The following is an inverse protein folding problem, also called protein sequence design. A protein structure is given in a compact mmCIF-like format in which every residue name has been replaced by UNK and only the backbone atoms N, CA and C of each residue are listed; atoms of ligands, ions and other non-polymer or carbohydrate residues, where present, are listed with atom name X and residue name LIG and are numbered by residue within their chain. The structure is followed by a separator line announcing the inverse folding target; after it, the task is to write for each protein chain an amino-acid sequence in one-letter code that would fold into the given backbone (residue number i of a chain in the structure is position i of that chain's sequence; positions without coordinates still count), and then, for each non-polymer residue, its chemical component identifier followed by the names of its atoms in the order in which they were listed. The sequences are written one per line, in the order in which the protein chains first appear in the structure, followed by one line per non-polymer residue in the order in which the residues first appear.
data_IF_655087252721
#
_entry.id   IF_655087252721
#
_cell.length_a   1.000
_cell.length_b   1.000
_cell.length_c   1.000
_cell.angle_alpha   90.00
_cell.angle_beta   90.00
_cell.angle_gamma   90.00
#
_symmetry.space_group_name_H-M   'P 1'
#
loop_
_entity.id
_entity.type
_entity.pdbx_description
1 polymer ?
#
# COMPACT_ATOMS: atom_id res chain seq x y z
N UNK A 1 5.05 -13.12 -18.59
CA UNK A 1 4.99 -13.79 -17.06
C UNK A 1 3.70 -13.17 -16.12
N UNK A 2 2.80 -13.92 -16.01
CA UNK A 2 1.46 -13.56 -15.72
C UNK A 2 1.83 -13.25 -14.48
N UNK A 3 1.27 -12.28 -13.94
CA UNK A 3 1.63 -11.69 -12.49
C UNK A 3 0.45 -12.20 -12.00
N UNK A 4 0.36 -12.79 -10.15
CA UNK A 4 -1.11 -12.62 -9.62
C UNK A 4 -1.83 -11.36 -8.95
N UNK A 5 -0.84 -10.44 -9.38
CA UNK A 5 -1.71 -9.16 -8.79
C UNK A 5 -1.88 -8.03 -9.74
N UNK A 6 -1.35 -8.61 -11.19
CA UNK A 6 -2.47 -8.22 -12.16
C UNK A 6 -3.85 -8.39 -12.84
N UNK A 7 -3.82 -10.20 -12.26
CA UNK A 7 -5.33 -10.79 -12.03
C UNK A 7 -6.20 -10.08 -11.02
N UNK A 8 -5.35 -9.84 -10.31
CA UNK A 8 -6.56 -8.95 -9.20
C UNK A 8 -7.11 -7.57 -9.25
N UNK A 9 -5.96 -7.21 -10.13
CA UNK A 9 -6.37 -5.88 -10.39
C UNK A 9 -7.58 -5.80 -12.13
N UNK A 10 -7.08 -7.15 -12.58
CA UNK A 10 -8.40 -7.17 -13.12
C UNK A 10 -9.46 -7.45 -12.76
N UNK A 11 -9.42 -8.24 -11.70
CA UNK A 11 -10.58 -9.01 -11.18
C UNK A 11 -11.68 -7.83 -10.51
N UNK A 12 -10.92 -6.68 -10.08
CA UNK A 12 -11.11 -5.43 -9.24
C UNK A 12 -12.10 -4.45 -10.43
N UNK A 13 -11.52 -4.42 -11.63
CA UNK A 13 -11.41 -3.42 -12.54
C UNK A 13 -12.71 -4.29 -13.34
N UNK A 14 -13.27 -5.46 -13.30
CA UNK A 14 -13.94 -6.11 -14.21
C UNK A 14 -15.27 -6.38 -12.94
N UNK A 15 -15.19 -5.96 -12.09
CA UNK A 15 -15.90 -5.69 -10.70
C UNK A 15 -16.76 -7.53 -10.85
N UNK A 16 -15.59 -8.34 -11.05
CA UNK A 16 -15.47 -9.86 -10.50
C UNK A 16 -15.11 -9.79 -8.83
N UNK A 17 -15.79 -9.47 -8.25
CA UNK A 17 -15.90 -9.74 -6.33
C UNK A 17 -15.56 -10.59 -5.86
N UNK A 18 -16.62 -11.82 -7.00
CA UNK A 18 -16.66 -13.35 -6.23
C UNK A 18 -15.22 -13.78 -6.35
N UNK A 19 -14.66 -13.46 -7.28
CA UNK A 19 -13.07 -14.13 -7.63
C UNK A 19 -12.08 -13.13 -6.78
N UNK A 20 -12.20 -12.01 -6.22
CA UNK A 20 -11.38 -11.80 -5.39
C UNK A 20 -11.64 -12.31 -3.69
N UNK A 21 -13.12 -12.23 -3.54
CA UNK A 21 -13.54 -12.84 -2.11
C UNK A 21 -12.76 -14.18 -1.92
N UNK A 22 -12.95 -15.31 -3.32
CA UNK A 22 -12.55 -16.38 -2.87
C UNK A 22 -10.64 -16.33 -2.83
N UNK A 23 -10.21 -16.11 -3.36
CA UNK A 23 -8.74 -15.47 -3.14
C UNK A 23 -8.55 -14.76 -1.92
N UNK A 24 -9.09 -14.03 -1.02
CA UNK A 24 -9.04 -13.84 0.26
C UNK A 24 -8.65 -14.91 0.91
N UNK A 25 -7.25 -14.24 1.86
CA UNK A 25 -6.54 -15.73 3.53
C UNK A 25 -8.24 -15.81 4.18
N UNK A 26 -7.74 -16.95 4.60
CA UNK A 26 -8.97 -17.31 5.73
C UNK A 26 -8.91 -16.72 6.96
N UNK A 27 -7.57 -16.01 7.36
CA UNK A 27 -7.79 -15.38 8.39
C UNK A 27 -8.48 -13.39 8.22
N UNK A 28 -8.07 -13.23 6.73
CA UNK A 28 -8.83 -11.83 6.06
C UNK A 28 -10.26 -12.04 5.65
N UNK A 29 -10.67 -13.52 5.93
CA UNK A 29 -12.00 -13.55 5.29
C UNK A 29 -13.01 -13.64 6.55
N UNK A 30 -12.56 -13.79 7.43
CA UNK A 30 -12.87 -13.50 9.22
C UNK A 30 -13.36 -12.00 9.20
N UNK A 31 -12.71 -11.41 8.61
CA UNK A 31 -12.87 -9.49 9.02
C UNK A 31 -13.52 -8.81 7.75
N UNK A 32 -13.81 -9.63 6.74
CA UNK A 32 -14.31 -8.88 5.03
C UNK A 32 -15.56 -10.09 5.20
N UNK A 33 -16.60 -9.03 5.16
CA UNK A 33 -18.06 -9.98 4.63
C UNK A 33 -18.18 -9.66 3.04
N UNK A 34 -18.41 -10.52 2.59
CA UNK A 34 -18.53 -10.21 0.93
C UNK A 34 -19.34 -10.09 0.52
N UNK A 35 -20.24 -8.96 1.35
CA UNK A 35 -21.62 -7.99 0.78
C UNK A 35 -20.75 -6.67 0.89
N UNK A 36 -19.98 -6.46 1.76
CA UNK A 36 -18.95 -4.98 1.71
C UNK A 36 -17.87 -5.15 0.60
N UNK A 37 -17.31 -6.52 0.71
CA UNK A 37 -16.39 -6.22 -0.47
C UNK A 37 -17.29 -6.11 -2.14
N UNK A 38 -18.56 -6.67 -1.92
CA UNK A 38 -18.92 -6.15 -3.11
C UNK A 38 -19.56 -4.91 -3.72
N UNK A 39 -20.22 -4.07 -2.55
CA UNK A 39 -20.34 -2.95 -2.24
C UNK A 39 -18.95 -2.17 -2.70
N UNK A 40 -17.76 -2.66 -2.17
CA UNK A 40 -16.45 -1.59 -1.97
C UNK A 40 -16.07 -1.74 -3.73
N UNK A 41 -16.02 -2.95 -4.29
CA UNK A 41 -15.76 -3.26 -5.93
C UNK A 41 -16.56 -2.60 -6.64
N UNK A 42 -17.82 -2.61 -6.22
CA UNK A 42 -18.65 -1.93 -7.70
C UNK A 42 -18.49 -0.21 -7.12
N UNK A 43 -18.28 -0.06 -5.96
CA UNK A 43 -17.76 2.13 -5.87
C UNK A 43 -16.51 2.26 -6.77
N UNK A 44 -15.81 1.05 -7.58
CA UNK A 44 -14.24 1.43 -7.82
C UNK A 44 -14.82 1.45 -9.40
N UNK A 45 -14.46 2.39 -9.94
CA UNK A 45 -14.96 2.92 -11.27
C UNK A 45 -13.61 3.45 -12.14
N UNK A 46 -12.16 2.72 -11.69
CA UNK A 46 -11.44 3.21 -12.57
C UNK A 46 -10.55 2.33 -13.88
N UNK A 47 -10.76 2.34 -14.63
CA UNK A 47 -9.98 1.68 -15.82
C UNK A 47 -8.60 2.12 -15.70
N UNK A 48 -7.59 1.17 -16.62
CA UNK A 48 -6.10 1.67 -16.87
C UNK A 48 -4.97 2.58 -15.78
N UNK A 49 -4.89 1.02 -14.83
CA UNK A 49 -4.16 1.85 -13.50
C UNK A 49 -2.75 1.53 -14.07
N UNK A 50 -1.68 1.88 -13.63
CA UNK A 50 -0.67 1.47 -13.82
C UNK A 50 0.47 1.10 -12.82
N UNK A 51 1.04 0.31 -12.12
CA UNK A 51 1.85 -0.58 -11.34
C UNK A 51 2.68 0.97 -10.67
N UNK A 52 2.12 1.27 -9.32
CA UNK A 52 3.12 2.42 -8.59
C UNK A 52 4.64 2.30 -8.02
N UNK A 53 3.98 0.99 -7.39
CA UNK A 53 4.90 0.64 -6.46
C UNK A 53 4.96 -1.11 -6.28
N UNK A 54 5.98 -2.01 -5.93
CA UNK A 54 5.75 -3.39 -5.74
C UNK A 54 7.26 -3.75 -4.74
N UNK A 55 6.98 -4.00 -3.61
CA UNK A 55 8.10 -4.54 -2.55
C UNK A 55 7.79 -6.26 -1.76
N UNK A 56 8.34 -6.49 -1.49
CA UNK A 56 7.90 -7.70 -0.61
C UNK A 56 8.56 -7.60 0.76
N UNK A 57 8.09 -7.76 2.18
CA UNK A 57 8.13 -7.56 3.56
C UNK A 57 7.50 -8.52 4.54
N UNK A 58 8.22 -9.53 5.10
CA UNK A 58 7.51 -10.35 5.88
C UNK A 58 7.25 -11.67 5.24
N UNK A 59 7.41 -11.87 3.54
CA UNK A 59 6.17 -13.07 3.48
C UNK A 59 5.20 -12.37 2.89
N UNK A 60 5.08 -11.06 2.37
CA UNK A 60 4.24 -10.22 1.83
C UNK A 60 4.45 -9.67 0.69
N UNK A 61 3.91 -9.60 -0.64
CA UNK A 61 4.05 -8.87 -1.70
C UNK A 61 3.02 -7.76 -1.31
N UNK A 62 3.41 -6.18 -1.48
CA UNK A 62 2.54 -5.31 -1.60
C UNK A 62 3.26 -4.69 -2.42
N UNK A 63 1.79 -4.16 -3.09
CA UNK A 63 1.71 -3.93 -4.52
C UNK A 63 0.41 -2.35 -4.80
N UNK A 64 1.01 -1.36 -5.28
CA UNK A 64 -0.03 0.04 -5.31
C UNK A 64 -0.07 0.06 -6.50
N UNK A 65 -1.37 0.04 -7.00
CA UNK A 65 -1.74 0.55 -8.64
C UNK A 65 -2.39 1.46 -8.37
N UNK A 66 -2.20 2.59 -9.36
CA UNK A 66 -2.89 4.25 -9.01
C UNK A 66 -3.40 4.20 -10.81
N UNK A 67 -4.20 5.24 -11.73
CA UNK A 67 -4.37 5.07 -12.33
C UNK A 67 -3.84 6.34 -13.12
N UNK A 68 -4.25 6.13 -14.26
CA UNK A 68 -3.25 7.21 -15.11
C UNK A 68 -4.05 8.85 -15.08
N UNK A 69 -5.12 8.83 -14.25
CA UNK A 69 -5.24 9.94 -14.44
C UNK A 69 -5.22 10.51 -12.81
N UNK A 70 -4.72 9.82 -11.94
CA UNK A 70 -4.36 9.87 -10.48
C UNK A 70 -5.11 9.96 -9.74
N UNK A 71 -6.38 9.76 -9.76
CA UNK A 71 -7.75 10.27 -9.04
C UNK A 71 -8.17 8.88 -8.44
N UNK A 72 -7.37 7.61 -8.67
CA UNK A 72 -7.79 6.24 -7.72
C UNK A 72 -6.87 5.49 -8.11
N UNK A 73 -6.88 4.76 -6.84
CA UNK A 73 -5.76 3.75 -6.57
C UNK A 73 -6.16 2.57 -5.75
N UNK A 74 -5.51 1.73 -6.23
CA UNK A 74 -5.73 0.13 -5.41
C UNK A 74 -4.37 -0.37 -4.79
N UNK A 75 -4.39 -0.68 -3.21
CA UNK A 75 -3.40 -1.45 -2.88
C UNK A 75 -3.78 -3.29 -2.28
N UNK A 76 -3.03 -3.89 -2.67
CA UNK A 76 -2.96 -5.22 -2.56
C UNK A 76 -1.63 -5.94 -1.73
N UNK A 77 -2.14 -6.45 -0.54
CA UNK A 77 -0.80 -7.40 0.27
C UNK A 77 -1.26 -8.91 -0.10
N UNK A 78 0.04 -9.44 -0.63
CA UNK A 78 -0.28 -11.00 -1.24
C UNK A 78 0.57 -11.42 -0.47
N UNK A 79 0.27 -12.71 0.06
CA UNK A 79 0.68 -13.52 0.54
C UNK A 79 1.76 -14.74 0.12
N UNK A 80 2.73 -15.81 0.17
CA UNK A 80 3.37 -16.56 -0.41
C UNK A 80 2.64 -17.50 -1.29
N UNK A 81 1.37 -17.88 -0.06
CA UNK A 81 0.02 -18.68 -1.40
C UNK A 81 -0.69 -17.64 -2.16
N UNK A 82 -0.55 -17.23 -2.99
CA UNK A 82 -1.34 -16.23 -3.33
C UNK A 82 -2.18 -15.94 -3.00
N UNK A 83 -2.96 -15.77 -1.72
CA UNK A 83 -3.98 -15.06 -1.35
C UNK A 83 -4.16 -13.20 -0.62
N UNK A 84 -5.40 -12.88 -1.13
CA UNK A 84 -4.77 -11.22 -0.57
C UNK A 84 -5.03 -11.37 0.96
N UNK A 85 -4.09 -10.76 1.47
CA UNK A 85 -4.16 -10.47 3.50
C UNK A 85 -4.39 -9.29 3.24
N UNK A 86 -4.90 -8.46 2.49
CA UNK A 86 -5.00 -6.61 2.65
C UNK A 86 -5.15 -5.82 1.85
N UNK A 87 -6.54 -5.57 1.32
CA UNK A 87 -6.62 -4.62 0.23
C UNK A 87 -7.16 -3.15 0.43
N UNK A 88 -6.75 -2.47 -0.17
CA UNK A 88 -7.22 -1.18 0.34
C UNK A 88 -7.79 -0.76 -1.47
N UNK A 89 -9.05 0.44 -1.41
CA UNK A 89 -9.24 0.90 -2.80
C UNK A 89 -9.34 2.10 -2.34
N UNK A 90 -9.21 3.09 -3.22
CA UNK A 90 -9.48 4.37 -2.73
C UNK A 90 -9.44 5.61 -4.13
N UNK A 91 -10.23 7.00 -3.58
CA UNK A 91 -10.15 7.91 -4.19
C UNK A 91 -8.53 8.50 -4.23
N UNK A 92 -7.89 9.15 -4.83
CA UNK A 92 -6.79 10.13 -4.45
C UNK A 92 -7.31 11.49 -4.95
N UNK A 93 -6.51 12.28 -3.80
CA UNK A 93 -7.41 13.67 -3.99
C UNK A 93 -5.98 14.27 -5.13
N UNK A 94 -6.34 15.06 -5.45
CA UNK A 94 -5.69 16.10 -6.11
C UNK A 94 -4.88 16.50 -5.89
N UNK A 95 -3.46 16.58 -6.77
CA UNK A 95 -2.36 17.07 -6.21
C UNK A 95 -2.43 18.56 -5.65
N UNK A 96 -2.01 18.83 -4.45
CA UNK A 96 -1.86 19.86 -3.42
C UNK A 96 -1.33 20.59 -3.69
N UNK A 97 -1.51 21.71 -4.47
CA UNK A 97 -0.58 22.68 -4.36
C UNK A 97 0.17 23.62 -3.32
N UNK A 98 0.63 22.67 -2.94
CA UNK A 98 1.22 23.32 -1.12
C UNK A 98 2.87 23.89 -1.25
N UNK A 99 2.83 24.49 -0.44
CA UNK A 99 4.30 25.64 -0.99
C UNK A 99 5.92 24.48 -1.03
N UNK A 100 6.41 24.37 -1.98
CA UNK A 100 7.61 24.16 -2.02
C UNK A 100 8.52 24.64 -1.53
N UNK A 101 10.04 23.70 -1.10
CA UNK A 101 10.91 25.07 -1.21
C UNK A 101 12.07 24.41 -1.40
N UNK A 102 13.04 25.51 -2.23
CA UNK A 102 14.16 24.64 -2.44
C UNK A 102 15.25 24.36 -2.01
N UNK A 103 15.15 24.55 -0.55
CA UNK A 103 16.19 23.66 0.32
C UNK A 103 16.41 22.25 0.21
N UNK A 104 17.53 21.47 -0.30
CA UNK A 104 17.62 20.30 -0.15
C UNK A 104 18.05 19.69 0.99
N UNK A 105 17.62 18.85 1.65
CA UNK A 105 18.05 17.77 2.50
C UNK A 105 18.74 16.65 2.18
N UNK A 106 19.78 16.04 3.19
CA UNK A 106 19.90 14.74 2.85
C UNK A 106 19.78 13.68 4.27
N UNK A 107 19.25 12.60 4.13
CA UNK A 107 18.59 11.90 4.79
C UNK A 107 19.85 11.48 5.57
N UNK A 108 19.99 11.00 6.86
CA UNK A 108 21.21 10.75 7.86
C UNK A 108 20.86 9.40 7.48
N UNK A 109 20.72 8.76 6.37
CA UNK A 109 20.60 6.88 5.85
C UNK A 109 21.78 7.01 5.45
N UNK A 110 22.28 5.46 6.61
CA UNK A 110 23.81 4.81 5.91
C UNK A 110 23.62 3.60 5.48
N UNK A 111 22.53 2.99 4.97
CA UNK A 111 21.73 1.93 5.12
C UNK A 111 20.76 1.70 3.89
N UNK A 112 20.55 0.71 3.30
CA UNK A 112 19.07 -0.01 2.70
C UNK A 112 18.21 0.51 3.82
N UNK A 113 16.99 1.14 3.47
CA UNK A 113 15.68 0.93 4.18
C UNK A 113 14.78 0.77 3.03
N UNK A 114 13.29 0.52 3.88
CA UNK A 114 12.06 0.57 2.60
C UNK A 114 11.52 1.24 3.67
N UNK A 115 10.88 2.38 2.41
CA UNK A 115 9.92 3.39 2.73
C UNK A 115 8.64 2.69 2.69
N UNK A 116 8.11 2.43 4.00
CA UNK A 116 6.92 1.54 4.30
C UNK A 116 6.01 2.59 4.15
N UNK A 117 5.56 3.48 4.51
CA UNK A 117 4.55 5.01 4.32
C UNK A 117 5.80 6.00 3.90
N UNK A 118 5.25 7.02 2.67
CA UNK A 118 5.84 7.78 2.50
C UNK A 118 5.46 8.49 1.19
N UNK A 119 4.93 9.80 1.11
CA UNK A 119 4.72 10.32 -0.50
C UNK A 119 3.66 11.44 -0.24
N UNK A 120 3.02 11.87 -1.02
CA UNK A 120 1.76 12.57 -1.12
C UNK A 120 0.84 12.52 -1.07
N UNK A 121 0.11 11.28 -1.36
CA UNK A 121 -1.57 10.98 -0.85
C UNK A 121 -1.71 9.63 -0.13
N UNK A 122 -2.77 9.15 0.35
CA UNK A 122 -3.00 8.29 1.08
C UNK A 122 -2.75 6.87 0.69
N UNK A 123 -3.03 6.95 -0.34
CA UNK A 123 -2.50 5.34 -0.53
C UNK A 123 -1.14 4.99 -0.32
N UNK A 124 0.20 5.44 -0.26
CA UNK A 124 1.07 5.36 -0.27
C UNK A 124 1.80 6.23 1.01
N UNK A 125 1.02 6.74 1.69
CA UNK A 125 1.19 7.75 3.46
C UNK A 125 0.12 7.55 3.85
N UNK A 126 0.09 6.84 5.07
CA UNK A 126 -1.40 6.83 5.66
C UNK A 126 -1.43 7.88 6.66
N UNK A 127 -0.27 9.04 7.04
CA UNK A 127 -0.36 10.17 7.71
C UNK A 127 -0.68 11.34 6.52
N UNK A 128 -0.93 11.22 5.48
CA UNK A 128 -1.34 12.26 4.55
C UNK A 128 -2.44 13.22 5.13
N UNK A 129 -3.58 12.53 5.65
CA UNK A 129 -4.45 13.10 5.89
C UNK A 129 -4.60 14.14 7.62
N UNK A 130 -3.25 13.69 8.33
CA UNK A 130 -2.55 14.26 9.33
C UNK A 130 -1.68 15.20 9.23
N UNK A 131 -2.25 16.93 8.96
CA UNK A 131 -1.59 17.99 8.59
C UNK A 131 -0.12 17.98 9.00
N UNK A 132 -0.07 17.61 10.73
CA UNK A 132 1.30 17.99 11.48
C UNK A 132 2.24 16.64 10.50
N UNK A 133 1.50 15.45 10.52
CA UNK A 133 2.31 14.46 10.10
C UNK A 133 2.55 14.19 8.29
N UNK A 134 1.72 15.05 7.80
CA UNK A 134 1.91 15.23 6.42
C UNK A 134 3.10 14.68 5.97
N UNK A 135 3.47 13.88 4.69
CA UNK A 135 4.61 13.88 4.25
C UNK A 135 6.05 13.21 5.46
N UNK A 136 5.45 12.40 6.38
CA UNK A 136 6.08 12.12 7.31
C UNK A 136 6.42 10.57 6.84
N UNK A 137 8.11 10.13 7.14
CA UNK A 137 8.20 8.63 6.51
C UNK A 137 8.26 7.35 7.81
N UNK A 138 7.38 6.68 6.98
CA UNK A 138 7.83 5.27 7.94
C UNK A 138 9.09 4.11 7.06
N UNK A 139 10.19 4.28 8.11
CA UNK A 139 11.05 3.53 7.12
C UNK A 139 11.36 2.50 8.24
N UNK A 140 11.69 1.29 6.93
CA UNK A 140 11.68 -0.28 7.58
C UNK A 140 12.99 -0.30 7.55
N UNK A 141 13.60 -1.52 8.19
CA UNK A 141 15.06 -2.15 8.23
C UNK A 141 14.48 -3.35 7.91
N UNK A 142 14.38 -4.32 6.55
CA UNK A 142 14.73 -5.29 6.73
C UNK A 142 15.72 -6.26 6.78
N UNK A 143 16.09 -7.71 7.88
CA UNK A 143 16.87 -8.80 7.26
C UNK A 143 16.62 -9.91 6.92
N UNK A 144 16.62 -10.50 5.79
CA UNK A 144 16.58 -11.89 5.26
C UNK A 144 14.80 -11.07 4.52
N UNK A 145 14.60 -10.27 4.26
CA UNK A 145 12.99 -9.87 4.16
C UNK A 145 12.27 -9.62 5.10
N UNK A 146 12.54 -10.00 6.69
CA UNK A 146 12.00 -9.66 8.05
C UNK A 146 12.11 -8.52 8.67
N UNK A 147 11.06 -7.69 9.07
CA UNK A 147 11.32 -6.42 10.18
C UNK A 147 11.38 -6.75 11.44
N UNK A 148 11.02 -7.90 11.67
CA UNK A 148 11.04 -8.43 13.38
C UNK A 148 11.91 -9.74 13.79
N UNK A 149 12.18 -10.00 14.73
CA UNK A 149 12.69 -11.59 15.32
C UNK A 149 11.77 -11.76 16.64
N UNK A 150 12.39 -13.24 16.95
CA UNK A 150 11.80 -13.72 17.80
C UNK A 150 9.97 -13.88 17.35
N UNK A 151 9.40 -14.64 16.77
CA UNK A 151 7.92 -14.58 15.73
C UNK A 151 7.53 -13.28 16.58
N UNK A 152 7.43 -11.75 16.01
CA UNK A 152 7.33 -10.82 16.19
C UNK A 152 7.13 -9.86 17.66
N UNK A 153 8.10 -10.70 18.42
CA UNK A 153 8.21 -10.11 20.34
C UNK A 153 9.20 -9.29 19.78
N UNK A 154 9.88 -8.94 19.18
CA UNK A 154 11.25 -7.66 18.92
C UNK A 154 10.94 -7.55 17.51
N UNK A 155 10.47 -5.92 17.57
CA UNK A 155 10.47 -5.30 16.37
C UNK A 155 12.11 -4.64 15.94
N UNK A 156 12.93 -5.20 14.77
CA UNK A 156 14.00 -4.09 14.87
C UNK A 156 14.32 -2.90 14.30
N UNK A 157 13.48 -2.19 13.90
CA UNK A 157 13.03 -1.01 14.06
C UNK A 157 12.43 -0.37 12.92
N UNK A 158 11.52 0.54 13.74
CA UNK A 158 10.52 1.72 13.23
C UNK A 158 10.93 3.14 13.32
N UNK A 159 11.43 3.92 12.05
CA UNK A 159 11.62 5.17 12.47
C UNK A 159 10.45 6.29 11.62
N UNK A 160 10.20 6.76 12.06
CA UNK A 160 8.85 7.77 11.92
C UNK A 160 9.62 9.00 11.73
N UNK A 161 9.66 9.47 11.06
CA UNK A 161 10.74 11.01 10.12
C UNK A 161 9.74 11.98 9.73
N UNK A 162 9.07 12.84 10.69
CA UNK A 162 8.04 13.93 10.53
C UNK A 162 9.19 14.65 9.83
N UNK A 163 8.17 15.73 8.92
CA UNK A 163 9.09 17.08 8.34
C UNK A 163 8.76 17.58 9.74
N UNK A 164 9.80 18.28 9.98
CA UNK A 164 10.26 19.42 11.71
C UNK A 164 10.35 20.60 10.59
N UNK A 165 9.31 21.00 10.12
CA UNK A 165 8.69 22.36 9.54
C UNK A 165 7.53 23.47 9.92
#
# INVERSE_FOLDING_TARGET
MFNIEDSYLDSINNNQYKAIYNNLSPEFKKHVKKRELKRIIKKYNSSNHILYSSFSINNVKHVIFISNDQKQGAYLAINNNNQIEGLFLTYLDAKNHEPTTSLKYNMPIDKQWTVFWGGNNKLVNYHHDIISQRYAYDLLIANNGFTYMNEGRKMRTFTLLTKMF
#
